data_IF_380523722653
#
_entry.id   IF_380523722653
#
_cell.length_a   1.000
_cell.length_b   1.000
_cell.length_c   1.000
_cell.angle_alpha   90.00
_cell.angle_beta   90.00
_cell.angle_gamma   90.00
#
_symmetry.space_group_name_H-M   'P 1'
#
loop_
_entity.id
_entity.type
_entity.pdbx_description
1 polymer ?
#
# COMPACT_ATOMS: atom_id res chain seq x y z
N UNK A 1 -44.55 -57.09 44.92
CA UNK A 1 -43.18 -56.87 43.84
C UNK A 1 -43.54 -55.13 44.15
N UNK A 2 -42.94 -54.05 44.46
CA UNK A 2 -43.12 -53.01 44.68
C UNK A 2 -42.13 -52.14 43.52
N UNK A 3 -42.09 -51.80 42.44
CA UNK A 3 -41.60 -50.74 41.61
C UNK A 3 -41.67 -49.37 41.85
N UNK A 4 -40.38 -48.79 42.54
CA UNK A 4 -39.72 -47.66 42.28
C UNK A 4 -38.99 -46.91 41.43
N UNK A 5 -40.53 -45.79 40.19
CA UNK A 5 -39.96 -45.03 39.61
C UNK A 5 -39.08 -43.39 40.02
N UNK A 6 -37.86 -43.72 39.79
CA UNK A 6 -36.91 -42.67 40.13
C UNK A 6 -37.03 -41.61 39.27
N UNK A 7 -37.77 -40.61 39.04
CA UNK A 7 -37.64 -39.27 38.14
C UNK A 7 -36.09 -38.52 38.36
N UNK A 8 -35.73 -38.74 37.47
CA UNK A 8 -34.43 -38.02 37.25
C UNK A 8 -34.46 -36.49 36.60
N UNK A 9 -34.49 -35.55 37.60
CA UNK A 9 -34.62 -34.07 36.78
C UNK A 9 -33.38 -33.78 36.27
N UNK A 10 -32.80 -33.54 35.29
CA UNK A 10 -31.60 -32.82 34.73
C UNK A 10 -31.87 -31.49 34.50
N UNK A 11 -30.88 -30.79 35.38
CA UNK A 11 -30.97 -29.30 35.35
C UNK A 11 -29.86 -29.10 34.53
N UNK A 12 -30.67 -28.07 33.93
CA UNK A 12 -29.83 -27.31 32.72
C UNK A 12 -29.39 -26.15 32.66
N UNK A 13 -27.97 -26.46 32.97
CA UNK A 13 -27.02 -25.09 33.66
C UNK A 13 -26.37 -24.40 32.33
N UNK A 14 -27.11 -23.28 32.00
CA UNK A 14 -26.82 -22.28 31.01
C UNK A 14 -25.64 -21.30 31.44
N UNK A 15 -24.44 -21.82 31.30
CA UNK A 15 -23.48 -20.96 31.10
C UNK A 15 -23.45 -19.97 30.07
N UNK A 16 -24.09 -18.89 30.18
CA UNK A 16 -23.66 -17.29 28.95
C UNK A 16 -22.09 -17.19 28.81
N UNK A 17 -21.68 -17.56 27.73
CA UNK A 17 -20.22 -17.28 26.96
C UNK A 17 -20.50 -15.69 26.52
N UNK A 18 -20.01 -14.99 27.77
CA UNK A 18 -19.36 -13.73 27.07
C UNK A 18 -18.91 -13.58 26.01
N UNK A 19 -19.04 -13.73 25.25
CA UNK A 19 -18.23 -13.80 23.84
C UNK A 19 -17.65 -12.23 23.64
N UNK A 20 -16.35 -11.67 23.80
CA UNK A 20 -15.95 -10.56 23.71
C UNK A 20 -16.50 -10.64 21.82
N UNK A 21 -16.81 -9.43 21.51
CA UNK A 21 -16.62 -8.95 20.38
C UNK A 21 -15.85 -8.59 19.83
N UNK A 22 -14.98 -9.55 18.90
CA UNK A 22 -14.02 -8.76 18.51
C UNK A 22 -14.15 -8.34 16.98
N UNK A 23 -13.49 -7.08 17.17
CA UNK A 23 -13.71 -5.54 16.60
C UNK A 23 -13.58 -6.24 14.87
N UNK A 24 -14.89 -6.29 13.96
CA UNK A 24 -14.51 -6.63 12.63
C UNK A 24 -14.01 -5.59 11.73
N UNK A 25 -12.60 -6.32 11.92
CA UNK A 25 -11.67 -5.87 11.09
C UNK A 25 -11.69 -5.12 9.79
N UNK A 26 -11.69 -3.91 8.98
CA UNK A 26 -12.68 -3.61 7.56
C UNK A 26 -11.31 -4.43 7.24
N UNK A 27 -11.81 -4.86 5.92
CA UNK A 27 -11.23 -5.38 4.73
C UNK A 27 -9.78 -4.78 4.38
N UNK A 28 -8.42 -4.54 4.31
CA UNK A 28 -7.96 -3.61 3.76
C UNK A 28 -8.17 -3.58 2.44
N UNK A 29 -7.71 -2.38 2.03
CA UNK A 29 -7.57 -2.49 0.39
C UNK A 29 -6.36 -2.89 -0.15
N UNK A 30 -6.66 -3.65 -1.30
CA UNK A 30 -5.39 -4.29 -2.04
C UNK A 30 -4.36 -3.20 -3.06
N UNK A 31 -3.34 -3.43 -3.23
CA UNK A 31 -2.55 -2.46 -3.22
C UNK A 31 -2.24 -2.41 -5.19
N UNK A 32 -2.33 -1.93 -6.02
CA UNK A 32 -1.81 -1.83 -6.90
C UNK A 32 0.05 -1.85 -7.46
N UNK A 33 0.36 -2.92 -7.24
CA UNK A 33 1.84 -3.11 -7.95
C UNK A 33 2.26 -3.48 -9.30
N UNK A 34 3.73 -3.19 -9.46
CA UNK A 34 3.90 -3.90 -10.91
C UNK A 34 4.92 -5.10 -10.66
N UNK A 35 4.29 -5.97 -11.28
CA UNK A 35 5.22 -7.24 -10.96
C UNK A 35 5.56 -7.96 -12.36
N UNK A 36 6.68 -8.80 -12.37
CA UNK A 36 7.27 -9.38 -13.47
C UNK A 36 7.45 -11.39 -12.65
N UNK A 37 7.70 -12.17 -13.29
CA UNK A 37 7.69 -13.24 -12.97
C UNK A 37 8.64 -13.35 -13.64
N UNK A 38 9.90 -15.20 -12.79
CA UNK A 38 10.86 -15.42 -13.62
C UNK A 38 10.79 -17.31 -13.04
N UNK A 39 10.95 -18.18 -13.94
CA UNK A 39 10.90 -19.34 -13.68
C UNK A 39 12.36 -19.84 -13.31
N UNK A 40 11.95 -20.38 -12.17
CA UNK A 40 13.57 -21.02 -11.27
C UNK A 40 13.05 -22.64 -11.10
N UNK A 41 12.97 -23.42 -11.89
CA UNK A 41 13.04 -25.13 -11.77
C UNK A 41 11.33 -24.64 -11.84
N UNK A 42 11.24 -25.79 -10.97
CA UNK A 42 9.68 -26.25 -11.14
C UNK A 42 8.80 -24.95 -9.73
N UNK A 43 9.70 -23.97 -9.40
CA UNK A 43 9.38 -22.90 -8.64
C UNK A 43 9.06 -21.52 -9.61
N UNK A 44 8.60 -20.40 -9.28
CA UNK A 44 8.95 -19.26 -9.74
C UNK A 44 8.73 -18.39 -8.80
N UNK A 45 9.24 -16.97 -9.19
CA UNK A 45 9.64 -15.96 -8.43
C UNK A 45 9.30 -15.13 -8.96
N UNK A 46 8.59 -14.15 -7.89
CA UNK A 46 7.80 -13.07 -8.36
C UNK A 46 8.98 -11.60 -8.46
N UNK A 47 9.05 -10.66 -8.99
CA UNK A 47 9.42 -9.64 -8.56
C UNK A 47 8.51 -8.66 -8.69
N UNK A 48 8.71 -7.92 -7.79
CA UNK A 48 7.47 -7.07 -7.13
C UNK A 48 7.76 -5.49 -7.09
N UNK A 49 8.12 -5.29 -7.90
CA UNK A 49 8.24 -3.44 -7.81
C UNK A 49 7.83 -2.47 -6.95
N UNK A 50 8.11 -2.34 -5.50
CA UNK A 50 7.68 -0.80 -4.85
C UNK A 50 7.27 0.16 -5.47
N UNK A 51 6.39 0.93 -4.93
CA UNK A 51 6.58 2.58 -4.70
C UNK A 51 7.03 3.11 -3.85
N UNK A 52 8.00 4.40 -4.09
CA UNK A 52 8.43 4.97 -3.32
C UNK A 52 8.13 6.70 -3.41
N UNK A 53 7.44 7.22 -2.15
CA UNK A 53 7.11 8.79 -2.45
C UNK A 53 8.31 9.66 -2.10
N UNK A 54 8.68 10.16 -2.70
CA UNK A 54 10.16 11.00 -3.10
C UNK A 54 9.24 12.49 -2.58
N UNK A 55 9.45 13.64 -1.60
CA UNK A 55 9.40 14.86 -1.64
C UNK A 55 9.82 15.77 -2.33
N UNK A 56 8.97 16.07 -3.34
CA UNK A 56 9.57 16.47 -4.86
C UNK A 56 8.85 18.67 -4.54
N UNK A 57 9.57 19.30 -4.34
CA UNK A 57 9.21 20.49 -4.70
C UNK A 57 8.68 21.11 -5.80
N UNK A 58 7.89 22.02 -6.18
CA UNK A 58 7.29 21.86 -7.20
C UNK A 58 6.50 23.67 -7.43
N UNK A 59 6.57 24.55 -8.30
CA UNK A 59 6.38 26.15 -8.18
C UNK A 59 4.71 25.54 -8.94
N UNK A 60 4.10 26.14 -8.05
CA UNK A 60 2.36 25.78 -8.51
C UNK A 60 2.34 27.48 -8.70
N UNK A 61 1.55 28.07 -9.96
CA UNK A 61 1.24 29.21 -10.55
C UNK A 61 -0.53 29.55 -10.25
N UNK A 62 -0.35 30.20 -9.04
CA UNK A 62 -2.22 31.02 -8.56
C UNK A 62 -2.19 32.37 -9.04
N UNK A 63 -3.45 32.11 -9.29
CA UNK A 63 -4.43 33.59 -9.74
C UNK A 63 -4.55 34.39 -8.20
N UNK A 64 -3.98 35.02 -7.66
CA UNK A 64 -4.63 35.58 -6.54
C UNK A 64 -5.06 36.83 -6.55
N UNK A 65 -6.12 37.25 -6.59
CA UNK A 65 -6.97 38.54 -6.39
C UNK A 65 -6.56 40.02 -5.66
N UNK A 66 -5.94 40.89 -5.96
CA UNK A 66 -5.46 41.82 -5.47
C UNK A 66 -6.51 42.99 -5.52
N UNK A 67 -6.91 43.45 -4.44
CA UNK A 67 -8.11 44.73 -4.81
C UNK A 67 -7.03 46.03 -3.75
N UNK A 68 -7.48 47.09 -4.89
CA UNK A 68 -6.38 48.29 -4.79
C UNK A 68 -7.63 49.40 -5.13
N UNK A 69 -7.80 50.34 -4.41
CA UNK A 69 -8.55 51.26 -3.94
C UNK A 69 -7.52 52.32 -4.30
N UNK A 70 -8.16 52.95 -5.70
CA UNK A 70 -7.31 54.24 -6.50
C UNK A 70 -8.63 55.48 -5.88
N UNK A 71 -8.21 56.94 -5.46
CA UNK A 71 -9.53 57.82 -5.48
C UNK A 71 -9.33 58.48 -7.02
N UNK A 72 -10.40 58.35 -7.91
CA UNK A 72 -10.55 58.79 -9.25
C UNK A 72 -11.76 59.49 -9.21
N UNK A 73 -11.94 61.13 -9.29
CA UNK A 73 -12.38 62.51 -9.13
C UNK A 73 -13.17 62.26 -7.81
N UNK A 74 -12.75 62.30 -7.18
CA UNK A 74 -13.07 62.57 -5.20
C UNK A 74 -14.27 61.17 -5.07
N UNK A 75 -14.15 60.08 -5.91
CA UNK A 75 -14.41 58.96 -5.49
C UNK A 75 -13.84 57.38 -5.14
N UNK A 76 -13.74 56.68 -3.93
CA UNK A 76 -13.02 55.73 -4.18
C UNK A 76 -13.62 54.28 -4.68
N UNK A 77 -12.53 54.00 -5.95
CA UNK A 77 -12.65 53.37 -6.71
C UNK A 77 -12.14 51.54 -6.71
N UNK A 78 -12.42 50.79 -6.43
CA UNK A 78 -11.75 49.75 -5.74
C UNK A 78 -11.61 49.04 -7.44
N UNK A 79 -10.40 48.46 -7.83
CA UNK A 79 -10.23 47.73 -8.97
C UNK A 79 -9.41 46.55 -8.31
N UNK A 80 -10.28 45.53 -8.79
CA UNK A 80 -9.56 43.98 -8.78
C UNK A 80 -8.62 43.64 -9.43
N UNK A 81 -7.39 43.09 -9.59
CA UNK A 81 -6.14 42.67 -10.44
C UNK A 81 -6.00 41.27 -10.00
N UNK A 82 -5.78 40.42 -11.00
CA UNK A 82 -5.39 39.16 -10.49
C UNK A 82 -4.06 39.28 -10.79
N UNK A 83 -2.91 38.62 -9.99
CA UNK A 83 -1.29 38.38 -9.87
C UNK A 83 -0.89 37.19 -9.77
N UNK A 84 -0.64 36.83 -10.72
CA UNK A 84 0.05 35.42 -10.76
C UNK A 84 1.24 35.20 -9.98
N UNK A 85 1.15 34.61 -8.40
CA UNK A 85 2.08 34.10 -7.80
C UNK A 85 2.37 33.06 -7.60
N UNK A 86 3.71 32.65 -7.92
CA UNK A 86 4.34 31.29 -8.39
C UNK A 86 4.74 30.52 -6.63
N UNK A 87 3.96 29.87 -5.79
CA UNK A 87 4.50 29.22 -4.85
C UNK A 87 4.74 27.72 -4.97
N UNK A 88 5.79 27.65 -3.99
CA UNK A 88 6.48 26.51 -3.71
C UNK A 88 5.63 26.08 -3.09
N UNK A 89 5.16 24.72 -3.41
CA UNK A 89 4.56 23.90 -2.56
C UNK A 89 5.48 22.19 -2.58
N UNK A 90 5.85 21.68 -1.59
CA UNK A 90 5.99 20.32 -1.36
C UNK A 90 5.31 19.12 -1.92
N UNK A 91 4.97 18.63 -2.32
CA UNK A 91 4.51 17.47 -2.95
C UNK A 91 5.32 16.23 -2.87
N UNK A 92 4.56 14.94 -2.13
CA UNK A 92 5.20 13.58 -2.22
C UNK A 92 4.84 12.92 -3.49
N UNK A 93 5.78 12.93 -4.54
CA UNK A 93 5.66 12.24 -5.68
C UNK A 93 5.82 10.77 -5.60
N UNK A 94 4.57 9.87 -6.27
CA UNK A 94 5.51 8.26 -6.64
C UNK A 94 6.40 8.22 -7.29
N UNK A 95 7.64 7.39 -7.35
CA UNK A 95 8.86 6.98 -8.22
C UNK A 95 9.08 5.50 -8.37
N UNK A 96 9.29 4.86 -8.86
CA UNK A 96 9.66 3.40 -8.92
C UNK A 96 10.83 3.30 -7.61
N UNK A 97 10.28 2.61 -6.96
CA UNK A 97 11.33 1.70 -5.96
C UNK A 97 12.03 0.82 -5.80
N UNK A 98 12.55 0.04 -5.04
CA UNK A 98 12.61 -0.99 -5.26
C UNK A 98 12.22 -2.21 -5.50
N UNK A 99 12.89 -3.22 -6.11
CA UNK A 99 12.16 -4.66 -6.86
C UNK A 99 12.28 -5.79 -5.49
N UNK A 100 11.45 -6.15 -5.08
CA UNK A 100 11.73 -7.09 -4.01
C UNK A 100 11.23 -8.40 -4.96
N UNK A 101 12.30 -9.51 -4.66
CA UNK A 101 12.37 -10.66 -5.06
C UNK A 101 11.41 -11.88 -4.40
N UNK A 102 10.27 -12.37 -4.59
CA UNK A 102 9.39 -13.60 -3.15
C UNK A 102 9.34 -14.63 -4.13
N UNK A 103 9.67 -16.06 -3.58
CA UNK A 103 9.49 -17.09 -4.26
C UNK A 103 7.67 -17.74 -3.54
N UNK A 104 7.15 -17.52 -4.97
CA UNK A 104 5.66 -18.47 -5.09
C UNK A 104 6.08 -19.76 -4.00
N UNK A 105 5.40 -20.24 -3.09
CA UNK A 105 5.64 -21.27 -2.50
C UNK A 105 4.12 -21.82 -2.43
N UNK A 106 2.95 -21.34 -2.70
CA UNK A 106 1.52 -22.02 -2.46
C UNK A 106 0.85 -22.16 -1.61
N UNK A 107 1.55 -21.88 -0.48
CA UNK A 107 1.50 -21.52 1.08
C UNK A 107 1.03 -20.59 1.66
N UNK A 108 2.51 -19.44 1.69
CA UNK A 108 2.19 -18.09 1.91
C UNK A 108 2.56 -17.06 1.07
N UNK A 109 2.63 -17.48 -0.03
CA UNK A 109 2.74 -16.09 -1.19
C UNK A 109 1.90 -17.18 -2.18
N UNK A 110 0.90 -16.83 -2.73
CA UNK A 110 0.03 -17.35 -3.61
C UNK A 110 -0.64 -16.18 -4.57
N UNK A 111 -0.92 -16.66 -5.44
CA UNK A 111 -1.30 -16.00 -6.81
C UNK A 111 -2.75 -16.43 -7.03
N UNK A 112 -4.09 -15.22 -7.23
CA UNK A 112 -5.16 -16.04 -7.72
C UNK A 112 -5.62 -15.07 -8.47
N UNK A 113 -6.81 -15.55 -9.48
CA UNK A 113 -7.45 -14.99 -10.55
C UNK A 113 -8.30 -14.11 -9.81
N UNK A 114 -9.44 -12.69 -10.53
CA UNK A 114 -10.55 -11.78 -9.60
C UNK A 114 -11.24 -13.13 -9.46
N UNK A 115 -11.66 -13.98 -9.73
CA UNK A 115 -12.51 -15.22 -9.20
C UNK A 115 -11.70 -16.05 -8.35
N UNK A 116 -10.67 -15.80 -7.00
CA UNK A 116 -10.70 -16.42 -6.37
C UNK A 116 -9.88 -18.10 -6.87
N UNK A 117 -9.87 -18.17 -8.13
CA UNK A 117 -9.08 -19.40 -8.47
C UNK A 117 -7.54 -19.42 -8.45
N UNK A 118 -6.85 -20.42 -8.03
CA UNK A 118 -5.67 -20.08 -7.84
C UNK A 118 -4.95 -20.48 -9.24
N UNK A 119 -3.93 -19.85 -9.74
CA UNK A 119 -2.72 -19.92 -10.73
C UNK A 119 -1.88 -20.77 -10.48
N UNK A 120 -1.98 -21.37 -11.89
CA UNK A 120 -0.53 -22.32 -11.52
C UNK A 120 0.80 -21.40 -11.78
N UNK A 121 2.18 -22.06 -11.72
CA UNK A 121 3.55 -21.31 -11.57
C UNK A 121 4.20 -21.17 -12.69
N UNK A 122 3.44 -22.09 -13.56
CA UNK A 122 4.49 -22.30 -15.35
C UNK A 122 3.18 -21.40 -15.86
N UNK A 123 1.50 -21.42 -15.54
CA UNK A 123 0.82 -20.31 -16.28
C UNK A 123 1.62 -18.48 -15.78
N UNK A 124 1.70 -18.71 -14.37
CA UNK A 124 2.05 -17.55 -13.70
C UNK A 124 3.49 -16.62 -14.72
N UNK A 125 4.64 -17.73 -15.06
CA UNK A 125 5.38 -16.98 -15.38
C UNK A 125 5.11 -16.73 -17.16
N UNK A 126 3.93 -17.48 -17.61
CA UNK A 126 3.68 -17.16 -18.77
C UNK A 126 3.12 -15.72 -19.13
N UNK A 127 1.87 -15.45 -17.84
CA UNK A 127 1.48 -14.29 -17.44
C UNK A 127 2.16 -12.84 -17.64
N UNK A 128 3.07 -13.18 -16.98
CA UNK A 128 3.93 -12.29 -15.82
C UNK A 128 5.51 -12.28 -17.14
N UNK A 129 5.34 -12.61 -18.31
CA UNK A 129 7.05 -12.66 -18.58
C UNK A 129 7.46 -10.99 -18.70
N UNK A 130 6.54 -9.93 -18.77
CA UNK A 130 6.72 -8.35 -18.67
C UNK A 130 6.79 -7.94 -17.62
N UNK A 131 6.54 -6.90 -17.03
CA UNK A 131 6.29 -5.87 -15.88
C UNK A 131 4.85 -5.68 -16.08
N UNK A 132 3.82 -6.31 -15.59
CA UNK A 132 2.36 -5.73 -15.50
C UNK A 132 1.42 -5.66 -14.12
N UNK A 133 0.80 -5.33 -14.03
CA UNK A 133 -0.32 -4.55 -12.84
C UNK A 133 -0.59 -5.52 -12.41
N UNK A 134 -0.51 -5.96 -11.08
CA UNK A 134 -1.28 -6.95 -10.05
C UNK A 134 -1.25 -6.29 -8.87
N UNK A 135 -2.63 -7.01 -8.14
CA UNK A 135 -3.14 -6.27 -6.74
C UNK A 135 -2.62 -6.82 -5.96
N UNK A 136 -1.85 -6.29 -5.13
CA UNK A 136 -0.53 -7.04 -3.89
C UNK A 136 -1.87 -7.37 -2.59
N UNK A 137 -2.07 -8.14 -2.15
CA UNK A 137 -3.01 -8.25 -0.69
C UNK A 137 -2.05 -8.83 0.45
N UNK A 138 -2.21 -7.64 1.09
CA UNK A 138 -1.42 -8.45 2.73
C UNK A 138 -2.16 -8.78 3.62
N UNK A 139 -3.23 -8.64 3.66
CA UNK A 139 -4.48 -8.67 5.08
C UNK A 139 -5.26 -9.60 4.71
N UNK A 140 -4.94 -10.47 4.02
CA UNK A 140 -6.08 -11.30 3.65
C UNK A 140 -7.10 -11.63 2.32
N UNK A 141 -8.38 -12.17 2.39
CA UNK A 141 -8.97 -12.47 0.80
C UNK A 141 -9.33 -10.84 0.37
N UNK A 142 -9.15 -10.45 -0.48
CA UNK A 142 -9.86 -9.12 -1.36
C UNK A 142 -11.34 -9.14 -1.25
N UNK A 143 -11.98 -7.83 -0.78
CA UNK A 143 -13.39 -7.73 -0.83
C UNK A 143 -13.50 -7.81 -2.44
N UNK A 144 -14.77 -8.54 -2.86
CA UNK A 144 -15.33 -8.21 -4.24
C UNK A 144 -15.26 -7.10 -4.82
N UNK A 145 -16.32 -5.77 -3.89
CA UNK A 145 -16.24 -4.57 -3.63
C UNK A 145 -15.03 -4.10 -4.58
N UNK A 146 -13.64 -4.26 -4.03
CA UNK A 146 -12.29 -3.67 -4.67
C UNK A 146 -12.05 -3.93 -6.25
N UNK A 147 -12.47 -5.41 -6.32
CA UNK A 147 -12.69 -6.42 -7.75
C UNK A 147 -13.34 -5.38 -9.28
N UNK A 148 -14.68 -4.93 -8.35
CA UNK A 148 -15.22 -4.32 -9.83
C UNK A 148 -14.90 -2.99 -10.32
N UNK A 149 -13.43 -2.15 -10.63
CA UNK A 149 -12.98 -1.69 -11.43
C UNK A 149 -11.72 -1.97 -11.50
N UNK A 150 -11.38 -2.90 -11.55
CA UNK A 150 -10.43 -3.47 -11.65
C UNK A 150 -10.37 -4.52 -13.43
N UNK A 151 -9.38 -4.46 -14.26
CA UNK A 151 -9.84 -4.98 -15.33
C UNK A 151 -9.04 -6.40 -15.39
N UNK A 152 -9.98 -7.35 -16.36
CA UNK A 152 -9.71 -8.44 -16.50
C UNK A 152 -9.07 -8.95 -16.72
N UNK A 153 -8.20 -10.28 -16.07
CA UNK A 153 -7.04 -11.06 -16.51
C UNK A 153 -6.49 -10.04 -15.62
N UNK A 154 -6.38 -9.18 -14.46
CA UNK A 154 -5.91 -8.59 -13.27
C UNK A 154 -5.09 -9.92 -12.15
N UNK A 155 -4.11 -10.10 -11.90
CA UNK A 155 -4.10 -11.46 -10.95
C UNK A 155 -3.54 -10.58 -9.56
N UNK A 156 -4.23 -11.63 -8.38
CA UNK A 156 -4.04 -11.07 -7.00
C UNK A 156 -2.79 -11.74 -6.39
N UNK A 157 -2.08 -10.99 -5.51
CA UNK A 157 -1.00 -11.62 -4.74
C UNK A 157 -1.52 -11.83 -3.36
N UNK A 158 -1.25 -12.63 -3.21
CA UNK A 158 -1.18 -12.65 -1.58
C UNK A 158 0.23 -12.79 -1.22
N UNK A 159 0.63 -11.53 -0.41
CA UNK A 159 1.84 -11.82 -0.12
C UNK A 159 1.93 -10.89 1.68
N UNK A 160 2.56 -11.81 2.63
CA UNK A 160 2.50 -11.54 4.26
C UNK A 160 3.36 -10.28 4.26
N UNK A 161 2.68 -9.79 5.21
CA UNK A 161 3.22 -8.19 5.57
C UNK A 161 4.91 -7.98 5.96
N UNK A 162 5.45 -8.99 6.61
CA UNK A 162 6.25 -9.60 6.79
C UNK A 162 7.44 -9.79 6.09
N UNK A 163 6.99 -10.04 4.71
CA UNK A 163 7.72 -10.22 3.02
C UNK A 163 8.33 -8.67 2.64
N UNK A 164 7.29 -8.05 3.06
CA UNK A 164 7.45 -6.50 2.44
C UNK A 164 8.45 -5.64 3.03
N UNK A 165 8.76 -6.11 4.42
CA UNK A 165 9.82 -5.03 5.54
C UNK A 165 11.23 -5.86 5.46
N UNK A 166 11.76 -5.85 4.19
CA UNK A 166 12.97 -6.15 4.10
C UNK A 166 14.28 -5.48 4.69
N UNK A 167 15.41 -6.08 5.83
CA UNK A 167 15.76 -5.40 6.72
C UNK A 167 16.74 -3.94 5.74
N UNK A 168 15.82 -3.23 6.41
CA UNK A 168 17.27 -1.77 6.02
C UNK A 168 18.29 -2.39 6.13
N UNK A 169 18.96 -2.93 5.34
CA UNK A 169 20.49 -3.65 5.40
C UNK A 169 21.27 -2.28 6.34
N UNK A 170 21.52 -2.17 7.63
CA UNK A 170 22.05 -1.38 8.08
C UNK A 170 23.62 -1.23 7.44
N UNK A 171 23.34 -0.26 6.27
CA UNK A 171 25.19 0.17 6.10
C UNK A 171 26.23 0.32 6.75
N UNK A 172 27.15 -0.30 6.74
CA UNK A 172 28.37 -0.25 7.84
C UNK A 172 28.69 1.37 7.41
N UNK A 173 28.62 1.74 8.79
CA UNK A 173 28.72 3.39 8.74
C UNK A 173 30.10 3.72 7.82
N UNK A 174 30.16 4.73 6.75
CA UNK A 174 30.45 5.07 5.76
C UNK A 174 32.16 4.98 6.61
N UNK A 175 32.85 3.95 6.35
CA UNK A 175 34.53 4.43 6.22
C UNK A 175 34.71 5.57 6.17
N UNK A 176 35.33 6.42 6.68
CA UNK A 176 35.71 7.75 7.26
C UNK A 176 37.06 8.21 6.41
N UNK A 177 36.94 8.21 5.10
CA UNK A 177 38.10 8.08 4.41
C UNK A 177 39.00 9.36 5.19
N UNK A 178 40.00 8.55 5.82
CA UNK A 178 41.04 9.65 6.27
C UNK A 178 42.10 10.67 5.84
N UNK A 179 41.28 10.98 3.95
CA UNK A 179 41.99 11.94 3.31
C UNK A 179 40.80 12.71 3.20
N UNK A 180 39.53 12.85 4.07
CA UNK A 180 38.59 13.77 3.70
C UNK A 180 38.52 14.67 4.57
N UNK A 181 38.86 16.12 3.76
CA UNK A 181 39.31 17.45 4.46
C UNK A 181 37.31 17.37 5.57
N UNK A 182 38.29 17.84 6.67
CA UNK A 182 37.23 18.07 7.63
C UNK A 182 35.74 19.39 7.43
N UNK A 183 34.77 18.72 6.87
CA UNK A 183 33.51 19.47 7.08
C UNK A 183 34.17 20.84 7.44
N UNK A 184 34.01 22.52 6.55
CA UNK A 184 34.25 23.33 7.18
C UNK A 184 32.76 23.56 7.99
N UNK A 185 33.37 24.47 9.41
CA UNK A 185 32.14 24.68 10.46
C UNK A 185 31.28 25.80 9.71
N UNK A 186 30.34 25.96 9.98
CA UNK A 186 29.19 27.01 9.58
C UNK A 186 30.10 28.36 10.40
N UNK A 187 29.96 29.46 9.86
CA UNK A 187 30.08 30.69 10.33
C UNK A 187 29.44 31.17 11.29
N UNK A 188 29.12 31.27 12.34
CA UNK A 188 28.06 31.99 12.96
C UNK A 188 28.25 33.33 12.97
#
# INVERSE_FOLDING_TARGET
MRALIAVCVVTLTCTAFLGAEEPIAAPAPPTLMMASATPCGPAVTLHIRTTQFVPTTIDIGRKMPVSDSTIANGRVVERVRYLEVLEQQTVMRPTPGAVMSVPVDGEHVFVTDLKGKPVLPSRLATMLKKETAVLVSMNGPVDPFFLQTTKPGTLIVYLPAERMSAPLEVLPPAKTDPNEPPLAKPKQ
#
